data_IF_816376517107
#
_entry.id   IF_816376517107
#
_cell.length_a   1.000
_cell.length_b   1.000
_cell.length_c   1.000
_cell.angle_alpha   90.00
_cell.angle_beta   90.00
_cell.angle_gamma   90.00
#
_symmetry.space_group_name_H-M   'P 1'
#
loop_
_entity.id
_entity.type
_entity.pdbx_description
1 polymer ?
#
# COMPACT_ATOMS: atom_id res chain seq x y z
N UNK A 1 39.28 -33.59 18.43
CA UNK A 1 37.89 -33.32 19.02
C UNK A 1 37.54 -31.98 17.33
N UNK A 2 36.56 -32.81 16.90
CA UNK A 2 36.10 -31.88 15.46
C UNK A 2 34.98 -31.28 16.04
N UNK A 3 35.30 -29.65 16.30
CA UNK A 3 34.92 -29.25 16.52
C UNK A 3 33.78 -28.10 15.25
N UNK A 4 32.39 -27.85 15.79
CA UNK A 4 31.26 -27.50 14.36
C UNK A 4 32.48 -26.23 13.96
N UNK A 5 32.93 -26.61 12.50
CA UNK A 5 33.25 -25.47 11.54
C UNK A 5 32.31 -24.21 11.51
N UNK A 6 32.96 -23.52 11.68
CA UNK A 6 32.52 -21.70 11.61
C UNK A 6 32.62 -21.03 10.43
N UNK A 7 32.14 -20.41 9.82
CA UNK A 7 32.66 -20.35 8.67
C UNK A 7 31.66 -19.09 7.89
N UNK A 8 32.24 -17.90 8.02
CA UNK A 8 31.84 -16.63 7.74
C UNK A 8 32.04 -16.07 6.36
N UNK A 9 30.54 -16.19 5.46
CA UNK A 9 30.07 -15.69 4.19
C UNK A 9 30.10 -14.56 3.99
N UNK A 10 30.98 -13.45 3.01
CA UNK A 10 30.22 -12.29 2.73
C UNK A 10 29.83 -12.32 1.25
N UNK A 11 28.80 -11.91 1.21
CA UNK A 11 28.33 -11.01 0.07
C UNK A 11 28.38 -9.57 -0.52
N UNK A 12 29.30 -8.82 -1.81
CA UNK A 12 29.51 -7.92 -1.50
C UNK A 12 29.51 -7.61 -3.35
N UNK A 13 27.94 -6.66 -3.76
CA UNK A 13 27.80 -6.36 -4.71
C UNK A 13 27.92 -5.36 -5.04
N UNK A 14 28.98 -4.75 -5.95
CA UNK A 14 29.34 -3.17 -6.62
C UNK A 14 28.03 -2.90 -7.76
N UNK A 15 28.12 -1.83 -7.91
CA UNK A 15 27.66 -0.66 -8.37
C UNK A 15 27.35 -1.54 -9.95
N UNK A 16 28.65 -2.31 -10.93
CA UNK A 16 27.72 -2.76 -12.12
C UNK A 16 27.26 -4.41 -11.85
N UNK A 17 26.62 -4.85 -10.43
CA UNK A 17 26.17 -5.89 -10.49
C UNK A 17 26.94 -6.95 -9.96
N UNK A 18 28.36 -7.01 -10.31
CA UNK A 18 29.40 -8.00 -9.85
C UNK A 18 29.18 -8.38 -8.25
N UNK A 19 28.48 -9.22 -7.73
CA UNK A 19 28.94 -10.18 -6.83
C UNK A 19 30.34 -11.00 -5.96
N UNK A 20 30.75 -10.44 -5.46
CA UNK A 20 31.99 -11.21 -4.96
C UNK A 20 31.45 -11.89 -3.48
N UNK A 21 31.60 -13.16 -3.74
CA UNK A 21 31.53 -14.08 -2.56
C UNK A 21 32.56 -14.37 -1.57
N UNK A 22 32.72 -14.22 -0.60
CA UNK A 22 33.88 -14.68 -0.04
C UNK A 22 33.69 -15.62 1.27
N UNK A 23 34.30 -16.57 1.94
CA UNK A 23 34.18 -18.15 3.01
C UNK A 23 35.13 -17.73 3.39
N UNK A 24 35.06 -17.61 4.60
CA UNK A 24 36.44 -17.47 5.97
C UNK A 24 36.04 -18.47 7.03
N UNK A 25 37.23 -19.26 7.14
CA UNK A 25 37.01 -20.38 8.46
C UNK A 25 37.97 -19.78 9.69
N UNK A 26 37.16 -19.79 10.38
CA UNK A 26 37.29 -18.67 11.67
C UNK A 26 38.05 -19.56 12.36
N UNK A 27 38.22 -21.00 12.44
CA UNK A 27 39.24 -22.18 12.71
C UNK A 27 40.49 -21.79 12.27
N UNK A 28 40.60 -22.14 11.24
CA UNK A 28 41.89 -22.01 10.25
C UNK A 28 42.49 -20.62 9.41
N UNK A 29 41.59 -19.93 10.14
CA UNK A 29 42.21 -18.46 8.90
C UNK A 29 41.84 -18.25 7.46
N UNK A 30 41.44 -19.64 7.07
CA UNK A 30 41.85 -19.50 5.93
C UNK A 30 40.71 -18.83 4.87
N UNK A 31 40.74 -18.01 4.16
CA UNK A 31 39.60 -17.81 2.87
C UNK A 31 39.69 -18.09 1.29
N UNK A 32 38.75 -18.10 1.12
CA UNK A 32 38.50 -18.01 -0.83
C UNK A 32 37.08 -17.48 -1.01
N UNK A 33 37.65 -16.62 -1.83
CA UNK A 33 36.84 -15.40 -2.90
C UNK A 33 36.70 -15.89 -4.15
N UNK A 34 34.86 -15.86 -4.63
CA UNK A 34 34.55 -15.92 -5.41
C UNK A 34 33.59 -14.74 -6.53
N UNK A 35 34.64 -14.46 -7.58
CA UNK A 35 33.66 -13.32 -8.15
C UNK A 35 32.98 -13.88 -8.92
N UNK A 36 31.62 -13.54 -8.36
CA UNK A 36 30.16 -14.02 -9.86
C UNK A 36 30.35 -12.78 -10.76
N UNK A 37 30.84 -12.64 -11.89
CA UNK A 37 30.54 -11.58 -12.95
C UNK A 37 29.25 -12.23 -13.25
N UNK A 38 28.02 -11.43 -13.51
CA UNK A 38 26.82 -11.93 -13.95
C UNK A 38 26.74 -12.12 -15.40
N UNK A 39 26.85 -13.69 -15.84
CA UNK A 39 27.03 -14.47 -17.10
C UNK A 39 25.08 -14.86 -17.52
N UNK A 40 24.50 -14.20 -16.57
CA UNK A 40 23.10 -14.09 -16.70
C UNK A 40 22.74 -12.81 -17.44
N UNK A 41 23.51 -12.54 -18.49
CA UNK A 41 23.34 -11.28 -19.41
C UNK A 41 21.77 -11.09 -19.76
N UNK A 42 21.34 -10.36 -19.03
CA UNK A 42 19.65 -9.93 -19.46
C UNK A 42 20.46 -9.14 -20.22
N UNK A 43 19.48 -9.60 -21.39
CA UNK A 43 19.79 -8.35 -22.79
C UNK A 43 19.05 -6.91 -21.82
N UNK A 44 19.32 -5.94 -22.80
CA UNK A 44 19.06 -4.81 -22.81
C UNK A 44 17.74 -4.53 -22.66
N UNK A 45 17.12 -5.34 -23.20
CA UNK A 45 15.44 -5.65 -23.77
C UNK A 45 14.93 -6.35 -22.44
N UNK A 46 15.65 -6.82 -21.83
CA UNK A 46 15.06 -7.58 -20.59
C UNK A 46 14.90 -6.91 -19.36
N UNK A 47 16.01 -6.15 -19.46
CA UNK A 47 16.34 -5.13 -18.63
C UNK A 47 15.18 -3.43 -18.20
N UNK A 48 14.91 -3.70 -19.82
CA UNK A 48 13.99 -2.45 -19.97
C UNK A 48 12.53 -2.98 -19.98
N UNK A 49 12.67 -4.21 -20.06
CA UNK A 49 10.97 -4.74 -19.77
C UNK A 49 10.79 -5.22 -18.32
N UNK A 50 11.96 -5.75 -17.50
CA UNK A 50 11.49 -5.35 -15.66
C UNK A 50 11.71 -3.92 -15.16
N UNK A 51 12.25 -3.08 -16.20
CA UNK A 51 11.98 -1.80 -15.58
C UNK A 51 10.71 -1.12 -15.48
N UNK A 52 10.22 -1.40 -16.87
CA UNK A 52 8.48 -1.00 -17.51
C UNK A 52 7.71 -2.09 -16.60
N UNK A 53 7.76 -2.93 -15.89
CA UNK A 53 7.12 -4.10 -15.02
C UNK A 53 7.02 -2.76 -13.80
N UNK A 54 8.37 -2.87 -13.20
CA UNK A 54 8.59 -2.48 -11.87
C UNK A 54 7.51 -1.29 -11.67
N UNK A 55 8.08 -0.23 -12.98
CA UNK A 55 7.45 0.99 -12.79
C UNK A 55 5.60 1.16 -13.19
N UNK A 56 4.96 -0.18 -13.66
CA UNK A 56 3.66 -0.46 -14.03
C UNK A 56 3.25 -0.95 -12.75
N UNK A 57 3.61 -2.01 -11.96
CA UNK A 57 3.76 -2.36 -10.60
C UNK A 57 3.39 -1.20 -9.14
N UNK A 58 4.39 -0.15 -9.73
CA UNK A 58 4.41 0.73 -8.63
C UNK A 58 3.70 1.51 -8.59
N UNK A 59 3.21 2.25 -9.87
CA UNK A 59 1.62 2.64 -10.27
C UNK A 59 0.64 2.32 -9.51
N UNK A 60 0.97 1.03 -10.11
CA UNK A 60 -0.80 0.34 -9.71
C UNK A 60 -0.85 0.22 -7.67
N UNK A 61 0.41 -0.01 -7.25
CA UNK A 61 0.41 -0.14 -5.82
C UNK A 61 0.09 1.39 -5.32
N UNK A 62 0.83 2.82 -5.41
CA UNK A 62 0.02 4.05 -5.35
C UNK A 62 -1.43 4.50 -5.57
N UNK A 63 -1.96 4.10 -6.58
CA UNK A 63 -2.87 3.73 -7.47
C UNK A 63 -4.15 3.08 -6.17
N UNK A 64 -3.65 2.08 -5.39
CA UNK A 64 -4.51 0.62 -4.22
C UNK A 64 -4.32 1.93 -3.27
N UNK A 65 -3.44 2.19 -2.79
CA UNK A 65 -3.11 3.05 -1.64
C UNK A 65 -4.21 4.21 -1.97
N UNK A 66 -4.05 4.66 -2.46
CA UNK A 66 -5.25 5.81 -2.55
C UNK A 66 -6.61 5.60 -2.71
N UNK A 67 -7.01 4.43 -3.32
CA UNK A 67 -8.07 3.98 -2.72
C UNK A 67 -8.28 3.11 -1.33
N UNK A 68 -7.29 3.04 -0.86
CA UNK A 68 -7.85 2.61 0.59
C UNK A 68 -7.79 4.17 1.52
N UNK A 69 -6.75 5.08 0.96
CA UNK A 69 -7.09 6.07 1.81
C UNK A 69 -8.41 7.02 1.96
N UNK A 70 -9.13 7.06 0.72
CA UNK A 70 -10.04 7.62 0.24
C UNK A 70 -11.41 6.56 0.95
N UNK A 71 -11.29 5.69 0.83
CA UNK A 71 -12.13 4.61 1.59
C UNK A 71 -11.69 4.53 3.36
N UNK A 72 -11.35 4.82 3.92
CA UNK A 72 -10.92 5.12 5.22
C UNK A 72 -11.27 6.73 5.46
N UNK A 73 -11.17 7.56 4.71
CA UNK A 73 -11.64 8.79 5.04
C UNK A 73 -13.52 8.99 4.68
N UNK A 74 -13.94 8.07 3.87
CA UNK A 74 -15.23 7.76 3.93
C UNK A 74 -15.83 7.19 5.56
N UNK A 75 -15.21 6.08 5.96
CA UNK A 75 -15.60 5.59 7.27
C UNK A 75 -15.40 6.82 7.85
N UNK A 76 -14.17 7.43 8.22
CA UNK A 76 -14.57 8.57 9.40
C UNK A 76 -15.25 9.30 9.08
N UNK A 77 -15.24 9.95 8.24
CA UNK A 77 -16.59 11.04 7.82
C UNK A 77 -17.87 10.32 8.06
N UNK A 78 -18.37 8.58 7.83
CA UNK A 78 -19.10 8.41 8.16
C UNK A 78 -19.60 8.36 9.49
N UNK A 79 -18.72 8.00 10.73
CA UNK A 79 -18.27 7.64 12.16
C UNK A 79 -18.74 9.27 12.16
N UNK A 80 -18.21 10.29 12.01
CA UNK A 80 -18.57 11.54 12.80
C UNK A 80 -19.78 12.45 12.54
N UNK A 81 -20.43 12.03 10.94
CA UNK A 81 -21.37 12.54 10.67
C UNK A 81 -22.86 11.28 11.82
N UNK A 82 -22.26 10.71 11.91
CA UNK A 82 -23.21 9.84 12.98
C UNK A 82 -23.29 10.33 14.29
N UNK A 83 -22.08 10.61 14.71
CA UNK A 83 -21.77 11.19 16.31
C UNK A 83 -22.29 12.77 15.82
N UNK A 84 -22.33 13.72 14.98
CA UNK A 84 -23.03 14.82 14.63
C UNK A 84 -24.62 14.72 14.40
N UNK A 85 -25.20 13.80 14.11
CA UNK A 85 -26.49 13.94 14.40
C UNK A 85 -27.08 13.30 15.45
N UNK A 86 -26.63 12.69 16.24
CA UNK A 86 -26.85 12.19 17.57
C UNK A 86 -26.32 13.98 18.27
N UNK A 87 -25.56 14.36 18.39
CA UNK A 87 -25.09 15.30 19.57
C UNK A 87 -26.18 16.05 19.30
N UNK A 88 -26.25 16.73 17.99
CA UNK A 88 -27.50 17.66 17.51
C UNK A 88 -29.06 17.41 17.17
N UNK A 89 -29.34 15.84 17.67
CA UNK A 89 -30.60 15.51 17.61
C UNK A 89 -31.35 16.52 17.94
N UNK A 90 -31.71 17.80 19.01
CA UNK A 90 -32.40 18.53 19.61
C UNK A 90 -32.68 20.00 18.85
N UNK A 91 -31.23 20.24 18.33
CA UNK A 91 -31.18 21.73 17.65
C UNK A 91 -31.17 21.57 16.49
N UNK A 92 -30.74 20.55 15.22
CA UNK A 92 -30.91 20.74 13.95
C UNK A 92 -32.36 20.83 13.80
N UNK A 93 -32.98 21.33 13.03
CA UNK A 93 -34.22 21.35 12.17
C UNK A 93 -34.55 19.73 11.49
N UNK A 94 -35.44 19.82 11.46
CA UNK A 94 -36.20 18.70 10.61
C UNK A 94 -35.66 18.42 9.21
N UNK A 95 -35.55 19.03 8.58
CA UNK A 95 -35.10 18.81 7.19
C UNK A 95 -33.92 18.99 7.17
N UNK A 96 -33.03 19.44 7.70
CA UNK A 96 -31.57 19.07 7.89
C UNK A 96 -31.33 17.99 8.35
N UNK A 97 -31.89 17.57 9.55
CA UNK A 97 -31.65 15.93 10.33
C UNK A 97 -31.84 14.85 8.82
N UNK A 98 -33.04 15.23 8.11
CA UNK A 98 -33.65 13.97 7.38
C UNK A 98 -32.20 13.94 5.64
N UNK A 99 -32.21 15.33 5.59
CA UNK A 99 -30.92 15.15 4.29
C UNK A 99 -29.35 14.43 5.00
N UNK A 100 -29.23 15.34 6.37
CA UNK A 100 -27.75 14.50 6.56
C UNK A 100 -28.03 12.94 6.96
N UNK A 101 -29.37 12.04 7.33
CA UNK A 101 -29.40 10.51 7.47
C UNK A 101 -29.91 9.82 6.43
N UNK A 102 -30.27 10.94 4.92
CA UNK A 102 -30.19 10.18 3.60
C UNK A 102 -28.68 10.37 3.40
N UNK A 103 -28.24 11.15 3.61
CA UNK A 103 -26.43 10.95 3.05
C UNK A 103 -25.54 9.59 3.64
N UNK A 104 -25.79 10.20 4.99
CA UNK A 104 -25.27 8.88 5.67
C UNK A 104 -25.65 7.21 5.57
N UNK A 105 -26.86 7.30 4.78
CA UNK A 105 -27.50 6.19 4.33
C UNK A 105 -26.59 5.77 3.26
N UNK A 106 -26.56 6.78 2.32
CA UNK A 106 -25.81 6.46 0.57
C UNK A 106 -24.74 5.74 1.08
N UNK A 107 -23.68 7.16 1.78
CA UNK A 107 -22.58 6.35 2.30
C UNK A 107 -22.27 5.02 2.52
N UNK A 108 -22.91 4.75 3.54
CA UNK A 108 -22.58 3.49 4.60
C UNK A 108 -23.02 2.19 3.41
N UNK A 109 -24.24 2.81 2.12
CA UNK A 109 -24.62 1.51 1.38
C UNK A 109 -23.28 1.28 0.74
N UNK A 110 -22.56 2.11 -0.09
CA UNK A 110 -21.31 2.73 -0.59
C UNK A 110 -20.10 1.75 -0.31
N UNK A 111 -19.87 2.27 1.02
CA UNK A 111 -18.78 1.47 2.16
C UNK A 111 -18.95 0.11 2.42
N UNK A 112 -20.29 -0.50 2.29
CA UNK A 112 -20.64 -1.97 2.05
C UNK A 112 -20.46 -2.51 1.18
N UNK A 113 -20.35 -2.18 -0.36
CA UNK A 113 -20.01 -2.32 -1.46
C UNK A 113 -19.19 -2.54 -2.34
N UNK A 114 -17.99 -1.96 -1.29
CA UNK A 114 -16.62 -1.19 -1.54
C UNK A 114 -15.54 -1.89 -0.65
N UNK A 115 -15.60 -3.26 -0.27
CA UNK A 115 -14.41 -3.81 0.75
C UNK A 115 -13.48 -3.27 0.30
N UNK A 116 -12.27 -3.21 1.43
CA UNK A 116 -10.79 -3.53 0.47
C UNK A 116 -10.34 -4.50 -0.71
N UNK A 117 -10.50 -5.19 -0.33
CA UNK A 117 -9.89 -6.11 -1.45
C UNK A 117 -10.61 -5.90 -3.03
N UNK A 118 -11.58 -5.76 -2.97
CA UNK A 118 -12.83 -5.58 -4.18
C UNK A 118 -12.48 -3.39 -4.70
N UNK A 119 -11.57 -2.75 -3.76
CA UNK A 119 -11.60 -1.40 -4.39
C UNK A 119 -11.43 -1.51 -6.03
N UNK A 120 -11.83 0.20 -6.90
CA UNK A 120 -11.45 0.08 -7.83
C UNK A 120 -11.36 2.06 -7.88
N UNK A 121 -11.03 2.51 -8.94
CA UNK A 121 -11.40 3.59 -9.41
C UNK A 121 -12.84 3.85 -9.21
N UNK A 122 -13.54 3.38 -9.94
CA UNK A 122 -15.06 4.06 -9.77
C UNK A 122 -15.83 3.91 -8.44
N UNK A 123 -15.44 2.70 -8.12
CA UNK A 123 -15.92 3.04 -6.16
C UNK A 123 -15.16 4.22 -5.19
N UNK A 124 -13.75 3.90 -5.14
CA UNK A 124 -13.09 5.16 -4.90
C UNK A 124 -13.45 6.24 -5.21
N UNK A 125 -13.67 6.93 -6.58
CA UNK A 125 -14.71 7.94 -6.59
C UNK A 125 -15.98 8.04 -6.26
N UNK A 126 -16.75 7.57 -6.32
CA UNK A 126 -17.95 6.79 -5.62
C UNK A 126 -17.92 7.21 -3.89
N UNK A 127 -17.18 6.79 -3.47
CA UNK A 127 -17.05 7.15 -1.84
C UNK A 127 -16.52 8.29 -1.79
N UNK A 128 -16.20 9.00 -2.56
CA UNK A 128 -15.08 10.00 -2.35
C UNK A 128 -16.58 11.53 -2.34
N UNK A 129 -16.98 10.98 -3.58
CA UNK A 129 -18.64 12.18 -3.74
C UNK A 129 -19.29 12.03 -2.85
N UNK A 130 -19.64 10.79 -2.40
CA UNK A 130 -20.95 10.25 -1.03
C UNK A 130 -20.18 10.77 0.02
N UNK A 131 -18.75 11.28 0.85
CA UNK A 131 -18.00 11.40 1.61
C UNK A 131 -18.02 13.21 2.09
N UNK A 132 -17.92 13.44 0.45
CA UNK A 132 -17.91 15.06 0.55
C UNK A 132 -19.22 15.34 0.83
N UNK A 133 -20.41 14.93 0.12
CA UNK A 133 -22.03 15.42 -0.10
C UNK A 133 -22.14 15.21 1.89
N UNK A 134 -21.63 13.85 2.42
CA UNK A 134 -22.24 13.74 3.74
C UNK A 134 -21.36 15.24 4.78
N UNK A 135 -19.95 15.54 4.05
CA UNK A 135 -19.26 16.67 4.65
C UNK A 135 -19.95 18.31 4.50
N UNK A 136 -20.62 18.53 3.36
CA UNK A 136 -21.68 19.61 2.76
C UNK A 136 -22.85 19.51 3.89
N UNK A 137 -23.25 18.48 3.65
CA UNK A 137 -24.86 18.67 4.73
C UNK A 137 -24.17 18.56 6.27
N UNK A 138 -23.05 18.42 6.99
CA UNK A 138 -23.19 18.82 7.87
C UNK A 138 -23.06 20.03 8.40
N UNK A 139 -22.44 20.99 7.24
CA UNK A 139 -22.25 22.35 7.51
C UNK A 139 -23.38 23.21 7.43
#
# INVERSE_FOLDING_TARGET
MAGVPQIEVTFDIDVNGIVNVSAKDLGTGREQSITITSSSNMTEEEIAKARWEAEVYSKQDEAYQRFIDIREDAVRTLNEANNALAANKKVWEKDKKKNVKAQIGHLGKLISKAPVDKLNEEKAASLHEAAEAVKEALR
#
